data_IF_021345880696
#
_entry.id   IF_021345880696
#
_cell.length_a   1.000
_cell.length_b   1.000
_cell.length_c   1.000
_cell.angle_alpha   90.00
_cell.angle_beta   90.00
_cell.angle_gamma   90.00
#
_symmetry.space_group_name_H-M   'P 1'
#
loop_
_entity.id
_entity.type
_entity.pdbx_description
1 polymer ?
#
# COMPACT_ATOMS: atom_id res chain seq x y z
N UNK A 1 44.02 4.91 -14.37
CA UNK A 1 43.28 4.39 -14.05
C UNK A 1 42.11 3.46 -15.36
N UNK A 2 41.86 2.89 -15.71
CA UNK A 2 41.27 2.22 -16.72
C UNK A 2 39.77 2.73 -16.38
N UNK A 3 39.28 2.97 -17.70
CA UNK A 3 37.78 2.77 -18.01
C UNK A 3 36.87 2.13 -17.59
N UNK A 4 37.79 0.75 -17.73
CA UNK A 4 36.76 -1.03 -17.53
C UNK A 4 36.94 -0.55 -15.53
N UNK A 5 37.88 -0.43 -15.12
CA UNK A 5 38.10 -0.05 -13.89
C UNK A 5 37.13 0.72 -13.35
N UNK A 6 36.68 2.02 -13.42
CA UNK A 6 35.66 2.88 -13.26
C UNK A 6 34.30 2.83 -13.74
N UNK A 7 33.82 2.09 -14.25
CA UNK A 7 32.88 1.39 -14.95
C UNK A 7 32.11 0.16 -13.77
N UNK A 8 33.16 -1.10 -13.48
CA UNK A 8 33.34 -1.70 -12.13
C UNK A 8 32.94 -1.35 -10.99
N UNK A 9 33.94 -0.02 -10.96
CA UNK A 9 33.50 0.79 -9.09
C UNK A 9 32.51 1.00 -9.34
N UNK A 10 32.18 2.08 -10.15
CA UNK A 10 30.12 2.65 -10.49
C UNK A 10 29.21 1.40 -10.25
N UNK A 11 29.38 0.30 -10.97
CA UNK A 11 28.48 -0.77 -10.71
C UNK A 11 28.42 -1.56 -9.53
N UNK A 12 29.30 -1.66 -8.95
CA UNK A 12 29.46 -1.66 -7.38
C UNK A 12 29.09 -1.11 -6.56
N UNK A 13 29.25 0.29 -6.60
CA UNK A 13 28.36 1.35 -6.02
C UNK A 13 27.34 1.35 -6.12
N UNK A 14 26.37 0.87 -7.32
CA UNK A 14 25.24 1.17 -7.58
C UNK A 14 24.46 0.11 -6.89
N UNK A 15 25.17 -0.90 -6.89
CA UNK A 15 24.94 -2.37 -6.53
C UNK A 15 25.05 -2.36 -4.88
N UNK A 16 26.04 -1.93 -4.22
CA UNK A 16 25.78 -1.30 -3.35
C UNK A 16 24.92 -0.30 -1.65
N UNK A 17 24.71 0.81 -3.02
CA UNK A 17 23.45 1.15 -2.58
C UNK A 17 22.12 1.00 -2.58
N UNK A 18 22.15 0.18 -3.84
CA UNK A 18 20.81 -0.66 -3.93
C UNK A 18 20.29 -1.55 -2.67
N UNK A 19 21.31 -2.20 -2.77
CA UNK A 19 21.45 -3.20 -1.18
C UNK A 19 20.95 -2.80 0.18
N UNK A 20 22.00 -1.59 0.32
CA UNK A 20 22.16 -0.65 1.36
C UNK A 20 20.26 -0.26 1.81
N UNK A 21 20.01 0.57 0.45
CA UNK A 21 18.36 1.00 0.72
C UNK A 21 17.43 -0.15 0.97
N UNK A 22 17.62 -1.28 0.68
CA UNK A 22 16.65 -2.49 0.44
C UNK A 22 16.54 -2.60 2.13
N UNK A 23 18.07 -2.68 2.75
CA UNK A 23 18.07 -3.16 4.10
C UNK A 23 17.60 -2.18 5.19
N UNK A 24 17.67 -0.99 4.51
CA UNK A 24 17.24 0.09 5.21
C UNK A 24 15.96 0.17 5.03
N UNK A 25 15.08 -0.21 4.08
CA UNK A 25 13.97 -0.29 4.14
C UNK A 25 13.13 -1.21 4.73
N UNK A 26 13.58 -2.50 4.86
CA UNK A 26 13.25 -3.66 5.80
C UNK A 26 13.08 -3.21 6.88
N UNK A 27 14.22 -2.65 7.57
CA UNK A 27 14.32 -2.37 9.24
C UNK A 27 13.05 -0.87 9.57
N UNK A 28 12.80 -0.31 8.28
CA UNK A 28 11.90 1.05 8.90
C UNK A 28 10.50 -0.16 8.89
N UNK A 29 9.75 -0.71 7.97
CA UNK A 29 8.83 -1.19 7.89
C UNK A 29 8.47 -2.63 9.29
N UNK A 30 9.62 -2.93 9.72
CA UNK A 30 9.72 -3.83 10.65
C UNK A 30 9.88 -3.03 12.00
N UNK A 31 9.86 -2.24 12.07
CA UNK A 31 9.51 -1.14 13.44
C UNK A 31 8.71 -1.35 14.21
N UNK A 32 8.39 -1.52 16.01
CA UNK A 32 7.01 -1.86 16.46
C UNK A 32 6.94 -0.38 16.05
N UNK A 33 7.35 1.16 16.15
CA UNK A 33 6.85 2.24 15.88
C UNK A 33 5.58 2.45 14.67
N UNK A 34 6.56 1.72 13.46
CA UNK A 34 6.00 2.35 12.42
C UNK A 34 4.38 1.27 12.34
N UNK A 35 4.99 -0.14 13.19
CA UNK A 35 4.07 -1.25 13.03
C UNK A 35 2.47 -0.23 13.91
N UNK A 36 3.16 0.09 14.61
CA UNK A 36 1.76 0.66 15.42
C UNK A 36 1.07 2.57 14.76
N UNK A 37 1.87 3.11 14.16
CA UNK A 37 1.33 3.78 13.12
C UNK A 37 0.45 3.52 12.05
N UNK A 38 0.44 2.48 11.72
CA UNK A 38 -0.28 1.58 10.56
C UNK A 38 -1.46 1.24 11.03
N UNK A 39 -0.75 0.61 12.03
CA UNK A 39 -2.32 -0.14 12.41
C UNK A 39 -3.85 0.96 13.36
N UNK A 40 -2.63 2.20 13.84
CA UNK A 40 -3.89 3.40 14.05
C UNK A 40 -4.35 3.79 12.65
N UNK A 41 -3.37 3.67 11.99
CA UNK A 41 -4.11 4.57 10.11
C UNK A 41 -4.97 3.60 9.87
N UNK A 42 -5.06 1.85 9.91
CA UNK A 42 -5.91 0.96 9.19
C UNK A 42 -6.74 0.79 10.38
N UNK A 43 -7.03 0.96 11.41
CA UNK A 43 -8.12 0.09 12.47
C UNK A 43 -8.66 1.46 13.18
N UNK A 44 -7.50 2.75 13.42
CA UNK A 44 -8.04 3.57 14.76
C UNK A 44 -9.27 4.49 14.28
N UNK A 45 -10.55 4.59 15.07
CA UNK A 45 -11.14 5.12 14.96
C UNK A 45 -10.82 6.68 14.88
N UNK A 46 -12.04 8.03 14.63
CA UNK A 46 -11.68 9.12 14.25
C UNK A 46 -11.14 9.56 15.59
N UNK A 47 -11.68 9.63 16.81
CA UNK A 47 -11.38 9.69 18.49
C UNK A 47 -10.16 9.47 18.54
N UNK A 48 -9.47 8.37 18.16
CA UNK A 48 -8.15 7.71 18.21
C UNK A 48 -7.13 8.48 17.64
N UNK A 49 -7.48 8.86 16.09
CA UNK A 49 -6.86 9.72 15.23
C UNK A 49 -6.91 10.87 15.61
N UNK A 50 -7.63 11.91 15.46
CA UNK A 50 -8.38 13.23 15.94
C UNK A 50 -9.17 13.29 17.20
N UNK A 51 -7.99 13.42 18.17
CA UNK A 51 -8.52 13.52 19.94
C UNK A 51 -9.36 15.15 19.98
N UNK A 52 -10.36 15.03 20.70
CA UNK A 52 -10.87 16.34 20.71
C UNK A 52 -10.53 17.39 21.66
N UNK A 53 -8.88 17.25 21.95
CA UNK A 53 -8.24 17.83 22.35
C UNK A 53 -8.21 19.67 21.89
N UNK A 54 -8.30 19.56 20.30
CA UNK A 54 -7.81 20.08 19.48
C UNK A 54 -9.22 20.64 18.37
N UNK A 55 -9.54 21.57 17.67
CA UNK A 55 -10.17 22.08 16.45
C UNK A 55 -9.33 21.78 15.60
N UNK A 56 -9.63 20.51 14.82
CA UNK A 56 -8.99 19.99 13.74
C UNK A 56 -9.48 20.56 12.21
N UNK A 57 -9.34 21.12 10.94
CA UNK A 57 -9.00 21.54 9.93
C UNK A 57 -10.52 20.31 9.30
N UNK A 58 -11.27 20.84 8.61
CA UNK A 58 -12.54 19.60 8.18
C UNK A 58 -11.58 18.64 7.20
N UNK A 59 -11.09 18.77 6.60
CA UNK A 59 -10.31 17.99 5.20
C UNK A 59 -9.41 17.02 6.19
N UNK A 60 -8.86 17.22 7.08
CA UNK A 60 -8.14 16.29 7.98
C UNK A 60 -9.54 14.89 8.49
N UNK A 61 -10.44 15.51 8.43
CA UNK A 61 -11.35 14.42 9.01
C UNK A 61 -11.86 13.39 7.00
N UNK A 62 -12.08 14.06 6.59
CA UNK A 62 -12.03 13.54 5.42
C UNK A 62 -11.10 12.40 4.54
N UNK A 63 -9.72 12.74 5.24
CA UNK A 63 -8.58 12.21 5.37
C UNK A 63 -8.97 10.43 5.78
N UNK A 64 -9.57 10.38 6.47
CA UNK A 64 -9.73 9.42 6.99
C UNK A 64 -10.51 7.91 6.40
N UNK A 65 -9.94 6.66 7.14
CA UNK A 65 -10.27 5.81 6.78
C UNK A 65 -9.61 5.31 5.19
N UNK A 66 -8.54 6.06 4.60
CA UNK A 66 -7.86 5.91 3.43
C UNK A 66 -8.19 4.71 2.81
N UNK A 67 -7.64 3.28 3.71
CA UNK A 67 -7.77 2.01 3.02
C UNK A 67 -9.13 1.64 2.63
N UNK A 68 -10.32 1.66 3.20
CA UNK A 68 -11.75 1.73 2.86
C UNK A 68 -12.07 2.35 1.85
N UNK A 69 -11.51 3.37 1.75
CA UNK A 69 -12.09 4.60 0.42
C UNK A 69 -11.35 4.41 -0.73
N UNK A 70 -10.10 3.88 -0.49
CA UNK A 70 -9.44 3.14 -1.75
C UNK A 70 -10.28 1.84 -2.32
N UNK A 71 -10.62 1.05 -1.84
CA UNK A 71 -11.20 0.00 -2.03
C UNK A 71 -13.13 0.23 -2.21
N UNK A 72 -13.60 1.12 -2.04
CA UNK A 72 -15.08 1.41 -2.55
C UNK A 72 -14.88 2.10 -3.95
N UNK A 73 -13.62 2.37 -5.00
CA UNK A 73 -13.59 2.55 -6.16
C UNK A 73 -13.93 1.44 -6.66
N UNK A 74 -14.05 0.02 -6.70
CA UNK A 74 -14.50 -0.89 -7.09
C UNK A 74 -15.93 -1.11 -7.18
N UNK A 75 -16.53 -1.54 -8.49
CA UNK A 75 -17.64 -1.96 -8.40
C UNK A 75 -18.46 -2.60 -7.22
N UNK A 76 -19.14 -2.48 -7.01
CA UNK A 76 -20.06 -3.52 -6.35
C UNK A 76 -20.75 -4.73 -6.58
N UNK A 77 -20.30 -5.14 -7.94
CA UNK A 77 -21.08 -6.52 -7.84
C UNK A 77 -19.83 -7.63 -7.68
N UNK A 78 -20.50 -8.89 -7.25
CA UNK A 78 -19.49 -9.64 -6.36
C UNK A 78 -18.29 -10.24 -7.40
N UNK A 79 -17.08 -10.82 -6.72
CA UNK A 79 -16.00 -10.98 -7.41
C UNK A 79 -15.82 -12.23 -7.14
N UNK A 80 -14.90 -13.28 -7.72
CA UNK A 80 -14.41 -14.53 -7.20
C UNK A 80 -13.34 -13.97 -6.12
N UNK A 81 -12.16 -13.54 -6.94
CA UNK A 81 -10.76 -13.25 -6.65
C UNK A 81 -10.14 -12.09 -6.39
N UNK A 82 -9.79 -11.37 -5.67
CA UNK A 82 -9.26 -10.12 -5.21
C UNK A 82 -7.84 -10.38 -4.51
N UNK A 83 -6.97 -9.53 -5.31
CA UNK A 83 -5.51 -9.52 -5.07
C UNK A 83 -5.24 -7.65 -3.84
N UNK A 84 -4.62 -7.75 -2.96
CA UNK A 84 -4.21 -6.34 -2.47
C UNK A 84 -2.30 -6.23 -2.37
N UNK A 85 -1.66 -5.68 -3.07
CA UNK A 85 -0.61 -5.39 -3.13
C UNK A 85 -0.55 -4.46 -2.76
N UNK A 86 0.61 -4.58 -1.01
CA UNK A 86 1.03 -3.55 -0.32
C UNK A 86 0.22 -3.14 0.73
N UNK A 87 -0.11 -4.57 1.02
CA UNK A 87 -1.47 -4.43 2.23
C UNK A 87 -1.21 -4.04 3.30
N UNK A 88 0.08 -3.99 3.82
CA UNK A 88 -0.09 -3.61 5.38
C UNK A 88 -0.59 -4.15 5.85
N UNK A 89 -1.23 -3.63 7.35
CA UNK A 89 -1.17 -4.42 8.44
C UNK A 89 -3.59 -5.24 7.99
N UNK A 90 -3.38 -5.07 6.54
CA UNK A 90 -4.30 -5.66 5.90
C UNK A 90 -5.69 -4.72 5.51
N UNK A 91 -6.28 -3.91 6.51
CA UNK A 91 -7.54 -3.27 6.33
C UNK A 91 -7.99 -3.46 4.90
N UNK A 92 -7.59 -2.98 3.95
CA UNK A 92 -7.93 -3.04 2.33
C UNK A 92 -8.20 -4.15 1.92
N UNK A 93 -7.40 -5.53 2.02
CA UNK A 93 -7.79 -6.43 1.93
C UNK A 93 -8.95 -7.28 2.82
N UNK A 94 -9.11 -6.85 3.91
CA UNK A 94 -10.65 -7.01 4.70
C UNK A 94 -11.50 -6.17 4.21
N UNK A 95 -11.62 -5.37 3.09
CA UNK A 95 -12.79 -4.69 2.83
C UNK A 95 -12.73 -5.32 1.54
N UNK A 96 -12.16 -5.69 0.36
CA UNK A 96 -12.59 -5.97 -0.22
C UNK A 96 -13.12 -7.75 -0.39
N UNK A 97 -12.96 -7.82 0.78
CA UNK A 97 -13.66 -9.66 0.87
C UNK A 97 -14.87 -9.31 1.60
N UNK A 98 -15.39 -8.39 1.94
CA UNK A 98 -16.98 -8.14 1.36
C UNK A 98 -17.83 -8.60 0.04
N UNK A 99 -16.97 -8.25 -0.66
CA UNK A 99 -17.43 -8.76 -1.81
C UNK A 99 -16.58 -9.40 -3.36
N UNK A 100 -15.73 -9.73 -2.56
CA UNK A 100 -14.35 -11.18 -3.12
C UNK A 100 -15.24 -12.59 -2.41
N UNK A 101 -15.24 -13.94 -2.72
CA UNK A 101 -15.10 -14.90 -2.08
C UNK A 101 -13.44 -14.89 -1.64
N UNK A 102 -12.79 -14.73 -2.11
CA UNK A 102 -11.11 -15.07 -1.93
C UNK A 102 -10.39 -13.52 -1.76
N UNK A 103 -9.47 -12.90 -1.38
CA UNK A 103 -8.49 -12.13 -1.27
C UNK A 103 -7.23 -12.77 -1.07
N UNK A 104 -6.32 -11.91 -1.47
CA UNK A 104 -5.34 -12.56 -1.03
C UNK A 104 -4.28 -11.25 -0.99
N UNK A 105 -3.73 -10.61 0.49
CA UNK A 105 -3.32 -9.39 1.23
C UNK A 105 -1.28 -10.04 0.55
N UNK A 106 -0.46 -9.40 0.30
CA UNK A 106 0.26 -9.00 -0.10
C UNK A 106 1.26 -7.76 0.64
N UNK A 107 2.19 -8.60 0.99
CA UNK A 107 3.35 -7.06 1.56
C UNK A 107 4.48 -7.71 1.56
N UNK A 108 5.52 -7.17 2.15
CA UNK A 108 6.96 -6.88 1.90
C UNK A 108 7.05 -7.09 3.43
N UNK A 109 6.82 -6.33 4.35
CA UNK A 109 7.11 -6.05 6.23
C UNK A 109 6.27 -7.90 6.17
N UNK A 110 7.43 -8.97 7.05
CA UNK A 110 6.54 -9.79 8.17
C UNK A 110 6.05 -9.39 8.99
N UNK A 111 6.72 -7.93 9.59
CA UNK A 111 5.78 -7.52 11.31
C UNK A 111 4.22 -6.97 10.39
N UNK A 112 3.89 -6.54 9.18
CA UNK A 112 2.84 -6.28 8.63
C UNK A 112 1.73 -7.41 8.65
N UNK A 113 2.55 -8.60 7.73
CA UNK A 113 1.98 -9.79 7.38
C UNK A 113 1.16 -10.64 8.72
N UNK A 114 2.67 -10.63 9.73
CA UNK A 114 2.27 -11.22 11.30
C UNK A 114 0.58 -10.57 12.01
N UNK A 115 1.10 -9.43 11.91
CA UNK A 115 -0.36 -8.43 12.36
C UNK A 115 -1.57 -8.68 11.08
N UNK A 116 -1.18 -8.53 9.79
CA UNK A 116 -2.31 -8.83 9.49
C UNK A 116 -3.36 -10.32 9.62
N UNK A 117 -2.66 -11.28 9.65
CA UNK A 117 -2.72 -12.80 9.80
C UNK A 117 -3.40 -12.86 11.27
N UNK A 118 -2.74 -12.59 12.43
CA UNK A 118 -2.98 -12.08 13.46
C UNK A 118 -4.69 -11.81 13.68
N UNK A 119 -5.08 -10.56 13.20
CA UNK A 119 -6.71 -9.95 12.59
C UNK A 119 -6.96 -10.70 12.08
N UNK A 120 -6.40 -11.63 10.90
CA UNK A 120 -7.54 -12.71 10.24
C UNK A 120 -8.00 -13.30 11.54
N UNK A 121 -7.41 -14.45 11.85
CA UNK A 121 -7.66 -15.17 13.24
C UNK A 121 -8.61 -14.61 14.22
N UNK A 122 -9.17 -13.36 14.53
CA UNK A 122 -10.20 -12.76 15.55
C UNK A 122 -8.93 -12.58 16.49
N UNK A 123 -7.60 -12.16 16.59
CA UNK A 123 -7.02 -12.15 17.36
C UNK A 123 -6.86 -10.54 17.48
N UNK A 124 -7.16 -9.71 19.07
CA UNK A 124 -6.90 -8.53 19.10
C UNK A 124 -5.38 -8.42 19.39
N UNK A 125 -5.38 -6.72 18.57
CA UNK A 125 -3.64 -6.22 18.74
C UNK A 125 -3.69 -5.04 19.43
N UNK A 126 -3.20 -4.71 20.36
CA UNK A 126 -2.60 -4.19 21.49
C UNK A 126 -1.75 -3.09 20.92
N UNK A 127 -1.41 -2.03 20.81
CA UNK A 127 -0.59 -0.95 20.11
C UNK A 127 -0.65 0.50 20.92
N UNK A 128 1.14 0.97 20.78
CA UNK A 128 0.99 2.12 21.54
C UNK A 128 0.76 3.30 20.51
N UNK A 129 -0.17 4.02 20.62
CA UNK A 129 -0.12 5.76 20.09
C UNK A 129 0.46 6.28 20.49
N UNK A 130 1.35 6.58 19.95
CA UNK A 130 2.53 7.91 20.47
C UNK A 130 1.98 9.61 20.47
N UNK A 131 1.96 9.68 21.80
CA UNK A 131 1.02 11.45 21.83
C UNK A 131 2.36 12.39 22.49
N UNK A 132 3.24 12.11 23.19
CA UNK A 132 4.35 12.83 23.07
C UNK A 132 5.68 12.39 23.98
N UNK A 133 6.53 12.72 23.61
CA UNK A 133 7.73 12.24 24.58
C UNK A 133 7.89 10.39 24.03
N UNK A 134 7.62 10.51 25.57
CA UNK A 134 7.59 9.11 26.21
C UNK A 134 6.37 8.97 26.76
N UNK A 135 5.45 9.99 26.27
CA UNK A 135 3.94 9.39 26.56
C UNK A 135 2.99 8.49 25.52
N UNK A 136 2.53 7.57 25.83
CA UNK A 136 1.77 6.57 24.77
C UNK A 136 0.55 6.53 25.30
N UNK A 137 -0.56 6.09 24.53
CA UNK A 137 -1.88 5.64 24.85
C UNK A 137 -2.08 3.96 24.31
N UNK A 138 -2.49 3.22 24.75
CA UNK A 138 -2.28 1.95 24.87
C UNK A 138 -3.80 1.98 23.83
N UNK A 139 -4.04 1.24 22.52
CA UNK A 139 -5.10 1.42 22.43
C UNK A 139 -5.19 -0.31 21.22
N UNK A 140 -6.51 -1.06 20.97
CA UNK A 140 -6.63 -2.36 20.49
C UNK A 140 -7.14 -2.15 18.98
N UNK A 141 -6.81 -2.72 17.84
CA UNK A 141 -7.01 -3.39 16.88
C UNK A 141 -7.91 -4.52 16.40
N UNK A 142 -8.90 -4.57 16.03
CA UNK A 142 -9.47 -5.33 16.13
C UNK A 142 -10.36 -5.83 14.60
N UNK A 143 -10.29 -7.38 14.72
CA UNK A 143 -10.82 -7.28 13.36
C UNK A 143 -12.14 -6.69 12.69
N UNK A 144 -12.36 -5.94 11.42
CA UNK A 144 -13.19 -4.97 11.06
C UNK A 144 -14.48 -5.86 11.28
N UNK A 145 -15.50 -5.37 11.60
CA UNK A 145 -16.99 -5.96 11.73
C UNK A 145 -17.50 -6.72 10.53
N UNK A 146 -18.15 -7.45 10.45
CA UNK A 146 -18.88 -8.06 9.09
C UNK A 146 -17.94 -8.92 7.94
N UNK A 147 -16.74 -8.67 8.27
CA UNK A 147 -15.32 -9.52 7.85
C UNK A 147 -15.17 -10.37 8.31
N UNK A 148 -14.50 -11.59 7.23
CA UNK A 148 -14.71 -13.35 6.99
C UNK A 148 -13.23 -13.69 7.25
N UNK A 149 -12.71 -14.05 7.92
CA UNK A 149 -11.21 -14.43 7.95
C UNK A 149 -10.84 -15.89 7.57
N UNK A 150 -12.15 -16.49 7.26
CA UNK A 150 -11.90 -17.54 6.36
C UNK A 150 -11.58 -17.15 4.55
N UNK A 151 -11.94 -16.33 3.85
CA UNK A 151 -11.95 -15.54 2.53
C UNK A 151 -10.53 -14.83 2.41
N UNK A 152 -10.00 -14.86 3.67
CA UNK A 152 -8.48 -14.21 3.06
C UNK A 152 -7.45 -14.72 3.64
N UNK A 153 -5.87 -14.64 3.15
CA UNK A 153 -4.64 -14.85 3.40
C UNK A 153 -3.66 -13.93 3.50
N UNK A 154 -3.18 -13.83 3.96
CA UNK A 154 -2.08 -12.90 3.83
C UNK A 154 -0.44 -13.45 4.26
N UNK A 155 0.78 -12.88 2.29
CA UNK A 155 1.65 -13.28 2.49
C UNK A 155 2.77 -12.32 2.43
N UNK A 156 3.87 -12.48 2.74
CA UNK A 156 5.11 -12.10 2.58
C UNK A 156 5.44 -11.87 1.34
N UNK A 157 6.01 -10.95 0.54
CA UNK A 157 6.30 -10.81 -1.01
C UNK A 157 6.39 -9.84 -1.38
N UNK A 158 7.33 -9.62 -2.23
CA UNK A 158 8.11 -8.61 -3.14
C UNK A 158 7.01 -8.41 -4.27
N UNK A 159 6.39 -7.13 -4.24
CA UNK A 159 5.35 -6.84 -5.63
C UNK A 159 6.47 -6.63 -6.89
N UNK A 160 7.56 -6.54 -6.78
CA UNK A 160 8.07 -6.46 -8.22
C UNK A 160 8.64 -7.55 -8.34
N UNK A 161 8.58 -9.17 -7.66
CA UNK A 161 8.98 -10.21 -7.97
C UNK A 161 8.02 -11.37 -7.20
N UNK A 162 6.39 -11.38 -8.06
CA UNK A 162 5.38 -12.29 -7.60
C UNK A 162 5.25 -13.21 -8.04
N UNK A 163 4.96 -14.71 -7.27
CA UNK A 163 5.46 -15.66 -8.28
C UNK A 163 4.69 -16.66 -9.95
N UNK A 164 5.32 -16.72 -10.50
CA UNK A 164 4.41 -17.05 -11.50
C UNK A 164 2.95 -17.83 -11.51
N UNK A 165 2.82 -18.42 -10.50
CA UNK A 165 1.87 -19.12 -10.18
C UNK A 165 0.33 -18.75 -9.73
N UNK A 166 0.73 -17.37 -9.00
CA UNK A 166 -0.06 -16.63 -7.82
C UNK A 166 -1.54 -16.73 -8.64
N UNK A 167 -1.87 -16.46 -10.02
CA UNK A 167 -2.65 -16.86 -10.71
C UNK A 167 -3.44 -15.43 -11.11
N UNK A 168 -4.80 -15.56 -11.50
CA UNK A 168 -5.30 -14.52 -11.89
C UNK A 168 -6.84 -13.85 -11.10
N UNK A 169 -6.85 -12.44 -11.06
CA UNK A 169 -7.81 -11.31 -10.31
C UNK A 169 -8.45 -11.00 -11.05
N UNK A 170 -10.30 -11.25 -10.29
CA UNK A 170 -11.34 -9.87 -11.42
C UNK A 170 -11.06 -8.61 -10.22
N UNK A 171 -9.89 -8.83 -9.21
CA UNK A 171 -10.09 -7.02 -8.52
C UNK A 171 -8.79 -6.88 -7.81
N UNK A 172 -7.53 -5.65 -9.15
CA UNK A 172 -6.19 -5.78 -7.90
C UNK A 172 -6.51 -4.64 -7.21
N UNK A 173 -5.77 -4.53 -6.22
CA UNK A 173 -5.36 -3.37 -5.62
C UNK A 173 -4.13 -2.76 -5.12
N UNK A 174 -3.75 -1.46 -5.47
CA UNK A 174 -2.45 -1.56 -4.98
C UNK A 174 -2.25 0.10 -4.49
N UNK A 175 -2.47 0.47 -3.18
CA UNK A 175 -2.71 1.78 -2.83
C UNK A 175 -1.28 2.33 -1.87
N UNK A 176 -0.35 3.30 -2.28
CA UNK A 176 0.52 3.95 -1.97
C UNK A 176 1.83 2.94 -2.26
N UNK A 177 2.24 1.91 -2.90
CA UNK A 177 2.96 1.21 -3.39
C UNK A 177 3.86 1.95 -4.42
N UNK A 178 3.85 2.57 -5.26
CA UNK A 178 4.38 2.52 -6.39
C UNK A 178 5.61 3.17 -6.26
N UNK A 179 5.28 4.16 -5.60
CA UNK A 179 6.63 5.02 -5.03
C UNK A 179 6.99 4.61 -3.97
N UNK A 180 6.98 3.30 -3.72
CA UNK A 180 7.53 2.52 -2.66
C UNK A 180 8.88 1.33 -3.72
N UNK A 181 8.42 1.32 -4.45
CA UNK A 181 9.31 0.17 -4.88
C UNK A 181 10.58 1.00 -5.67
N UNK A 182 11.57 0.43 -5.89
CA UNK A 182 12.77 0.34 -6.53
C UNK A 182 12.74 0.44 -8.07
N UNK A 183 12.08 -0.78 -8.42
CA UNK A 183 11.39 -0.71 -9.82
C UNK A 183 10.30 -0.74 -10.48
N UNK A 184 9.32 0.02 -10.04
CA UNK A 184 7.75 0.48 -10.45
C UNK A 184 7.43 -0.53 -11.68
N UNK A 185 8.42 -0.40 -12.39
CA UNK A 185 7.87 -0.77 -14.35
C UNK A 185 7.55 -2.13 -13.69
N UNK A 186 8.52 -3.00 -13.12
CA UNK A 186 8.22 -4.29 -12.86
C UNK A 186 6.80 -4.45 -12.72
N UNK A 187 6.21 -3.90 -11.89
CA UNK A 187 4.66 -4.23 -11.41
C UNK A 187 3.73 -4.23 -12.36
N UNK A 188 3.97 -2.47 -12.71
CA UNK A 188 3.18 -2.51 -14.02
C UNK A 188 3.36 -3.26 -15.18
N UNK A 189 4.62 -4.07 -15.89
CA UNK A 189 4.04 -4.85 -16.44
C UNK A 189 3.87 -6.17 -16.36
N UNK A 190 3.57 -6.43 -15.18
CA UNK A 190 3.06 -7.81 -14.16
C UNK A 190 1.66 -7.78 -14.12
N UNK A 191 0.80 -6.16 -13.98
CA UNK A 191 -0.34 -6.02 -13.57
C UNK A 191 -1.22 -6.49 -14.63
N UNK A 192 -1.22 -6.94 -15.94
CA UNK A 192 -2.16 -7.38 -17.48
C UNK A 192 -1.71 -8.92 -17.51
N UNK A 193 -0.95 -9.32 -16.76
CA UNK A 193 -0.83 -11.37 -16.04
C UNK A 193 -1.57 -11.05 -14.79
N UNK A 194 -2.28 -10.33 -14.02
CA UNK A 194 -2.70 -10.28 -12.72
C UNK A 194 -4.01 -10.29 -12.84
N UNK A 195 -4.65 -9.48 -13.65
CA UNK A 195 -6.18 -8.85 -13.66
C UNK A 195 -6.67 -9.67 -14.79
N UNK A 196 -7.80 -10.41 -14.82
CA UNK A 196 -8.14 -11.54 -15.81
C UNK A 196 -9.01 -10.12 -17.05
N UNK A 197 -9.01 -10.68 -18.19
CA UNK A 197 -10.07 -9.90 -18.73
C UNK A 197 -11.55 -9.09 -18.44
N UNK A 198 -11.73 -7.71 -18.28
CA UNK A 198 -12.97 -7.23 -18.03
C UNK A 198 -12.75 -7.07 -16.15
N UNK A 199 -11.37 -7.44 -16.02
CA UNK A 199 -11.30 -7.30 -14.43
C UNK A 199 -10.69 -5.65 -14.07
N UNK A 200 -11.12 -5.12 -12.95
CA UNK A 200 -10.65 -4.12 -12.29
C UNK A 200 -9.65 -3.48 -11.48
N UNK A 201 -8.94 -2.77 -11.83
CA UNK A 201 -7.61 -2.62 -11.04
C UNK A 201 -7.50 -1.35 -10.75
N UNK A 202 -7.30 -1.09 -9.50
CA UNK A 202 -7.24 0.13 -8.56
C UNK A 202 -6.04 0.73 -8.31
N UNK A 203 -5.03 1.78 -8.80
CA UNK A 203 -4.18 1.91 -7.75
C UNK A 203 -4.12 3.35 -7.55
N UNK A 204 -3.58 3.75 -6.02
CA UNK A 204 -3.37 4.85 -5.65
C UNK A 204 -2.07 5.16 -5.40
N UNK A 205 -1.51 6.31 -5.60
CA UNK A 205 -0.31 6.90 -5.33
C UNK A 205 0.05 8.67 -4.89
N UNK A 206 0.72 8.66 -3.86
CA UNK A 206 1.25 9.92 -3.37
C UNK A 206 2.18 10.78 -4.30
N UNK A 207 2.55 10.08 -5.36
CA UNK A 207 3.40 10.81 -6.36
C UNK A 207 4.59 11.39 -6.10
N UNK A 208 4.60 10.79 -4.37
CA UNK A 208 5.80 11.69 -3.63
C UNK A 208 7.24 10.36 -3.98
N UNK A 209 8.02 11.01 -5.19
CA UNK A 209 9.25 9.80 -5.32
C UNK A 209 10.17 10.53 -4.64
N UNK A 210 11.34 9.15 -3.88
CA UNK A 210 11.96 9.73 -3.05
C UNK A 210 13.27 8.49 -2.89
N UNK A 211 14.12 9.32 -3.67
CA UNK A 211 15.10 8.34 -3.89
C UNK A 211 16.27 7.47 -2.61
N UNK A 212 15.03 7.46 -1.43
CA UNK A 212 15.43 6.32 -0.68
C UNK A 212 14.34 5.36 -1.03
N UNK A 213 13.81 5.16 -1.79
CA UNK A 213 12.41 4.15 -2.02
C UNK A 213 12.67 3.50 -3.22
N UNK A 214 12.36 4.96 -4.28
CA UNK A 214 13.13 4.63 -5.88
C UNK A 214 14.05 5.58 -6.41
N UNK A 215 15.14 4.67 -6.80
CA UNK A 215 16.07 5.28 -7.58
C UNK A 215 15.44 6.54 -8.63
N UNK A 216 16.42 7.78 -8.74
CA UNK A 216 15.87 8.99 -9.73
C UNK A 216 15.42 8.14 -11.18
N UNK A 217 16.70 7.59 -11.39
CA UNK A 217 16.38 7.00 -12.96
C UNK A 217 15.33 6.52 -12.90
N UNK A 218 14.37 5.83 -12.00
CA UNK A 218 13.09 4.82 -12.13
C UNK A 218 12.06 5.54 -12.03
N UNK A 219 11.99 7.35 -12.13
CA UNK A 219 10.74 7.88 -11.69
C UNK A 219 10.49 8.25 -13.08
N UNK A 220 9.13 8.24 -12.59
CA UNK A 220 7.95 9.00 -14.14
C UNK A 220 8.59 10.34 -14.70
N UNK A 221 9.56 10.41 -16.08
CA UNK A 221 10.20 11.43 -16.96
C UNK A 221 8.95 12.16 -16.86
N UNK A 222 7.63 11.97 -17.37
CA UNK A 222 6.53 13.09 -17.75
C UNK A 222 5.58 12.82 -16.58
N UNK A 223 5.57 13.05 -15.13
CA UNK A 223 4.70 12.85 -14.44
C UNK A 223 3.89 11.28 -14.68
N UNK A 224 3.16 11.22 -12.95
CA UNK A 224 3.21 10.36 -12.94
C UNK A 224 1.74 9.57 -13.18
N UNK A 225 0.80 10.38 -13.69
CA UNK A 225 -0.34 10.10 -14.35
C UNK A 225 -0.44 9.80 -16.02
N UNK A 226 0.26 10.81 -16.44
CA UNK A 226 0.80 10.58 -18.16
C UNK A 226 1.69 9.37 -17.85
N UNK A 227 2.63 8.65 -17.44
CA UNK A 227 3.54 7.81 -16.96
C UNK A 227 3.12 6.47 -17.26
N UNK A 228 1.48 6.28 -16.20
CA UNK A 228 0.33 5.47 -16.06
C UNK A 228 -0.37 5.21 -17.08
N UNK A 229 -0.88 6.21 -18.02
CA UNK A 229 -1.87 6.73 -19.16
C UNK A 229 -0.90 5.48 -20.40
N UNK A 230 0.49 6.10 -20.36
CA UNK A 230 1.03 5.61 -21.37
C UNK A 230 1.89 3.72 -21.09
N UNK A 231 2.05 3.68 -20.02
CA UNK A 231 2.03 1.97 -19.76
C UNK A 231 1.18 0.80 -19.45
N UNK A 232 -0.40 1.50 -18.94
CA UNK A 232 -1.23 0.81 -18.58
C UNK A 232 -2.47 1.01 -19.83
N UNK A 233 -2.62 2.15 -20.74
CA UNK A 233 -3.74 1.61 -21.85
C UNK A 233 -3.41 1.01 -22.85
N UNK A 234 -1.76 0.10 -22.91
CA UNK A 234 -2.25 -0.89 -24.04
C UNK A 234 -3.49 -2.11 -23.74
N UNK A 235 -3.14 -2.65 -22.37
CA UNK A 235 -4.01 -3.43 -21.89
C UNK A 235 -5.32 -3.03 -20.92
N UNK A 236 -5.56 -1.56 -20.78
CA UNK A 236 -6.62 -0.90 -19.49
C UNK A 236 -7.54 0.05 -19.82
N UNK A 237 -8.36 0.15 -20.08
CA UNK A 237 -8.90 1.63 -20.53
C UNK A 237 -9.41 1.94 -18.75
N UNK A 238 -9.08 3.47 -19.09
CA UNK A 238 -9.09 4.02 -17.84
C UNK A 238 -10.62 5.30 -16.94
N UNK A 239 -11.42 4.34 -16.36
CA UNK A 239 -12.50 3.95 -15.89
C UNK A 239 -12.61 5.57 -15.09
N UNK A 240 -11.85 5.63 -14.16
CA UNK A 240 -12.06 6.85 -13.29
C UNK A 240 -10.58 7.26 -12.96
N UNK A 241 -10.60 9.02 -12.45
CA UNK A 241 -9.30 9.39 -12.12
C UNK A 241 -9.73 10.08 -10.90
N UNK A 242 -9.52 10.02 -9.63
CA UNK A 242 -9.52 11.17 -8.26
C UNK A 242 -8.42 11.22 -7.25
N UNK A 243 -8.51 11.77 -6.77
CA UNK A 243 -8.02 12.54 -5.61
C UNK A 243 -7.98 12.12 -3.92
N UNK A 244 -7.64 11.21 -3.32
CA UNK A 244 -8.14 10.41 -2.10
C UNK A 244 -7.28 11.46 -1.20
N UNK A 245 -7.25 12.17 0.01
CA UNK A 245 -6.39 12.56 0.77
C UNK A 245 -6.21 10.69 1.94
N UNK A 246 -5.14 11.16 2.45
CA UNK A 246 -4.80 10.22 3.67
C UNK A 246 -3.98 11.35 4.88
N UNK A 247 -3.95 10.17 5.92
CA UNK A 247 -3.92 11.23 7.31
C UNK A 247 -3.13 9.73 8.33
N UNK A 248 -1.92 10.04 8.14
CA UNK A 248 -1.10 9.07 9.29
C UNK A 248 -0.26 10.02 10.30
N UNK A 249 -1.38 9.66 11.70
CA UNK A 249 -0.93 10.89 12.48
C UNK A 249 0.48 10.01 13.65
N UNK A 250 1.44 10.87 13.68
CA UNK A 250 2.87 10.38 14.19
C UNK A 250 2.72 10.49 16.02
N UNK A 251 2.15 11.36 15.74
CA UNK A 251 2.28 11.98 17.61
C UNK A 251 0.74 12.80 17.46
N UNK A 252 0.34 12.97 18.64
CA UNK A 252 -0.68 14.40 19.25
C UNK A 252 -0.79 15.63 18.45
N UNK A 253 0.51 15.88 17.76
CA UNK A 253 0.29 17.35 17.32
C UNK A 253 1.76 16.80 15.62
N UNK A 254 1.59 15.76 15.10
CA UNK A 254 2.45 15.59 13.94
C UNK A 254 1.62 14.54 13.49
N UNK A 255 1.51 15.07 12.32
CA UNK A 255 0.80 14.35 11.25
C UNK A 255 1.34 14.53 9.42
N UNK A 256 1.46 13.19 8.72
CA UNK A 256 1.17 12.62 7.72
C UNK A 256 -0.08 13.02 6.90
N UNK A 257 -0.02 14.84 6.19
CA UNK A 257 -1.47 15.11 5.48
C UNK A 257 -1.03 15.03 4.25
N UNK A 258 -2.09 13.94 3.33
CA UNK A 258 -0.86 13.83 1.83
C UNK A 258 -2.41 13.38 1.04
N UNK A 259 -2.46 13.40 -0.21
CA UNK A 259 -3.21 12.93 -1.16
C UNK A 259 -2.67 12.61 -2.58
N UNK A 260 -3.28 11.39 -2.49
CA UNK A 260 -2.98 10.12 -2.88
C UNK A 260 -4.29 10.81 -4.80
N UNK A 261 -3.30 10.62 -5.91
CA UNK A 261 -4.01 9.87 -7.07
C UNK A 261 -4.44 8.84 -6.86
N UNK A 262 -5.80 8.41 -7.25
CA UNK A 262 -6.23 7.49 -7.81
C UNK A 262 -6.93 7.25 -9.06
N UNK A 263 -6.36 5.85 -9.82
CA UNK A 263 -7.18 5.63 -10.97
C UNK A 263 -7.10 4.31 -10.89
N UNK A 264 -8.56 4.00 -11.29
CA UNK A 264 -9.46 3.39 -12.10
C UNK A 264 -9.73 2.34 -13.53
N UNK A 265 -8.74 1.46 -13.31
CA UNK A 265 -8.74 0.83 -14.89
C UNK A 265 -9.50 -0.64 -14.87
N UNK A 266 -10.02 -0.81 -16.53
CA UNK A 266 -11.13 -2.62 -16.45
C UNK A 266 -10.18 -3.10 -17.28
N UNK A 267 -9.32 -3.90 -17.23
CA UNK A 267 -8.85 -4.93 -18.11
C UNK A 267 -9.57 -5.05 -19.34
N UNK A 268 -8.86 -5.10 -20.30
CA UNK A 268 -9.73 -4.98 -21.89
C UNK A 268 -9.45 -6.51 -21.82
N UNK A 269 -11.11 -6.93 -22.60
CA UNK A 269 -11.14 -8.66 -23.38
C UNK A 269 -10.02 -9.18 -23.81
#
# INVERSE_FOLDING_TARGET
MDIAARVRLASISKANRIYNSIISMTDIYESDKILSEYLLFHFGNRNEILTDDFSWPAGMTDSLEFPVRTVAYFSKAPAERGLDLGCAVGRSTFEMARNCQEVVGIDFSHAFINAAEAMRRGDTLFYDRHDEATRVTRLAAHLPDGSDGAKLSFLQGDAMNLADDIGIFDRVHAANLLCRLTEPEKLLARLPHLVKPGGELVLATPCTWLEEFTPPENWPATGTFEWLIATLSPSFSLVKRANEPFLIRETARKFQWTTSLVTVWQRHD
#
